data_IF_756169806610
#
_entry.id   IF_756169806610
#
_cell.length_a   1.000
_cell.length_b   1.000
_cell.length_c   1.000
_cell.angle_alpha   90.00
_cell.angle_beta   90.00
_cell.angle_gamma   90.00
#
_symmetry.space_group_name_H-M   'P 1'
#
loop_
_entity.id
_entity.type
_entity.pdbx_description
1 polymer ?
#
# COMPACT_ATOMS: atom_id res chain seq x y z
N UNK A 1 24.26 -91.25 16.90
CA UNK A 1 23.63 -90.49 15.60
C UNK A 1 24.18 -88.93 16.41
N UNK A 2 25.34 -88.30 15.13
CA UNK A 2 25.53 -87.03 15.67
C UNK A 2 24.60 -86.17 14.34
N UNK A 3 23.97 -85.17 14.97
CA UNK A 3 23.49 -83.90 14.23
C UNK A 3 24.01 -83.33 14.04
N UNK A 4 24.52 -82.82 12.69
CA UNK A 4 25.33 -82.12 11.80
C UNK A 4 24.25 -80.97 12.11
N UNK A 5 24.62 -79.92 12.69
CA UNK A 5 24.27 -78.52 11.90
C UNK A 5 24.54 -77.74 10.69
N UNK A 6 24.12 -77.00 9.85
CA UNK A 6 24.80 -76.84 9.09
C UNK A 6 24.70 -75.17 9.48
N UNK A 7 26.22 -74.64 9.73
CA UNK A 7 26.07 -73.42 9.69
C UNK A 7 25.73 -72.64 8.97
N UNK A 8 24.81 -71.55 8.67
CA UNK A 8 24.13 -71.01 7.57
C UNK A 8 25.57 -70.15 6.65
N UNK A 9 26.28 -70.34 5.35
CA UNK A 9 27.27 -69.84 4.95
C UNK A 9 26.87 -68.38 4.97
N UNK A 10 28.06 -67.63 5.68
CA UNK A 10 28.03 -66.15 6.12
C UNK A 10 27.77 -65.29 4.88
N UNK A 11 26.97 -64.51 4.89
CA UNK A 11 26.94 -63.64 4.10
C UNK A 11 27.74 -62.38 3.64
N UNK A 12 28.69 -62.69 2.60
CA UNK A 12 29.28 -61.94 1.75
C UNK A 12 28.55 -60.17 1.89
N UNK A 13 29.29 -59.23 3.31
CA UNK A 13 28.93 -57.70 2.77
C UNK A 13 28.78 -57.13 1.43
N UNK A 14 28.17 -56.65 0.90
CA UNK A 14 27.72 -55.54 -0.34
C UNK A 14 28.06 -54.47 0.32
N UNK A 15 29.03 -53.49 -0.58
CA UNK A 15 29.36 -52.07 0.05
C UNK A 15 28.21 -51.61 -1.12
N UNK A 16 27.82 -50.89 -1.03
CA UNK A 16 27.42 -49.36 -2.18
C UNK A 16 28.13 -48.27 -2.22
N UNK A 17 28.51 -47.80 -3.23
CA UNK A 17 29.17 -46.74 -2.85
C UNK A 17 27.87 -45.55 -3.62
N UNK A 18 27.91 -44.45 -2.77
CA UNK A 18 27.07 -43.41 -3.56
C UNK A 18 27.83 -42.24 -3.80
N UNK A 19 28.28 -42.48 -5.22
CA UNK A 19 29.27 -40.59 -5.22
C UNK A 19 28.37 -39.51 -5.72
N UNK A 20 27.51 -39.95 -6.24
CA UNK A 20 27.12 -38.48 -6.91
C UNK A 20 25.23 -38.75 -6.61
N UNK A 21 24.84 -37.40 -5.74
CA UNK A 21 23.44 -37.62 -5.29
C UNK A 21 22.77 -36.81 -6.44
N UNK A 22 21.60 -37.30 -6.97
CA UNK A 22 20.84 -36.90 -8.03
C UNK A 22 19.39 -36.18 -7.75
N UNK A 23 19.18 -36.29 -6.11
CA UNK A 23 18.21 -35.47 -5.84
C UNK A 23 17.10 -36.62 -5.18
N UNK A 24 15.78 -35.83 -5.10
CA UNK A 24 14.96 -37.10 -4.88
C UNK A 24 13.66 -37.22 -5.40
N UNK A 25 13.37 -38.49 -5.17
CA UNK A 25 12.33 -38.70 -6.27
C UNK A 25 11.00 -39.70 -5.97
N UNK A 26 9.90 -38.60 -5.86
CA UNK A 26 8.56 -38.37 -5.28
C UNK A 26 7.74 -39.19 -6.10
N UNK A 27 7.97 -39.77 -7.62
CA UNK A 27 7.17 -40.33 -8.66
C UNK A 27 7.11 -41.48 -8.39
N UNK A 28 7.97 -42.08 -8.26
CA UNK A 28 8.51 -43.97 -8.29
C UNK A 28 8.34 -44.33 -6.78
N UNK A 29 7.82 -45.84 -6.72
CA UNK A 29 7.76 -46.25 -5.77
C UNK A 29 9.01 -46.15 -4.87
N UNK A 30 9.34 -45.99 -3.75
CA UNK A 30 10.59 -46.25 -3.01
C UNK A 30 11.33 -47.21 -3.53
N UNK A 31 11.05 -48.48 -3.97
CA UNK A 31 12.15 -50.00 -3.73
C UNK A 31 12.48 -49.68 -5.93
N UNK A 32 11.92 -48.74 -6.42
CA UNK A 32 12.16 -48.10 -7.88
C UNK A 32 13.04 -47.15 -7.59
N UNK A 33 13.06 -46.42 -6.88
CA UNK A 33 14.20 -45.21 -7.11
C UNK A 33 15.52 -45.68 -7.35
N UNK A 34 16.40 -45.06 -8.07
CA UNK A 34 17.31 -45.05 -8.43
C UNK A 34 18.28 -44.85 -7.02
N UNK A 35 19.36 -46.06 -7.22
CA UNK A 35 20.43 -45.61 -5.64
C UNK A 35 20.73 -44.24 -6.14
N UNK A 36 21.09 -43.67 -6.27
CA UNK A 36 22.09 -42.17 -6.40
C UNK A 36 20.43 -41.30 -5.95
N UNK A 37 19.60 -41.58 -6.12
CA UNK A 37 18.11 -40.74 -5.70
C UNK A 37 17.50 -41.04 -4.34
N UNK A 38 16.89 -40.59 -3.80
CA UNK A 38 16.45 -40.37 -1.99
C UNK A 38 14.81 -40.36 -1.99
N UNK A 39 13.99 -41.66 -1.77
CA UNK A 39 12.81 -41.75 -1.81
C UNK A 39 11.88 -40.26 -0.69
N UNK A 40 12.85 -40.19 -0.27
CA UNK A 40 12.24 -39.42 0.99
C UNK A 40 13.53 -38.44 1.97
N UNK A 41 13.91 -36.94 1.14
CA UNK A 41 15.43 -36.63 1.62
C UNK A 41 14.86 -35.02 2.90
N UNK A 42 14.05 -35.99 4.12
CA UNK A 42 13.81 -34.62 4.44
C UNK A 42 15.28 -33.88 5.09
N UNK A 43 14.71 -32.34 4.80
CA UNK A 43 16.11 -31.46 5.63
C UNK A 43 17.12 -31.71 5.10
N UNK A 44 17.13 -32.19 3.41
CA UNK A 44 18.48 -31.94 2.85
C UNK A 44 18.09 -31.04 1.94
N UNK A 45 19.49 -30.42 1.52
CA UNK A 45 19.88 -29.35 0.60
C UNK A 45 20.87 -29.66 -0.32
N UNK A 46 20.50 -29.59 -1.92
CA UNK A 46 21.87 -29.49 -2.72
C UNK A 46 21.86 -28.12 -3.83
N UNK A 47 22.94 -27.52 -3.01
CA UNK A 47 23.73 -26.34 -3.25
C UNK A 47 24.53 -26.68 -4.10
N UNK A 48 25.06 -27.87 -4.40
CA UNK A 48 26.65 -28.17 -5.36
C UNK A 48 25.75 -29.46 -6.10
N UNK A 49 25.58 -29.20 -7.46
CA UNK A 49 25.59 -30.19 -8.22
C UNK A 49 26.14 -31.54 -7.71
N UNK A 50 25.45 -32.87 -7.39
CA UNK A 50 26.02 -33.90 -6.71
C UNK A 50 26.67 -34.48 -5.50
N UNK A 51 25.91 -32.95 -4.78
CA UNK A 51 26.52 -33.64 -3.25
C UNK A 51 25.20 -33.01 -2.49
N UNK A 52 25.13 -33.85 -1.74
CA UNK A 52 23.86 -33.28 -0.44
C UNK A 52 24.37 -33.10 0.35
N UNK A 53 23.56 -31.77 1.64
CA UNK A 53 24.37 -31.93 2.92
C UNK A 53 22.41 -31.29 3.87
N UNK A 54 22.63 -31.68 5.14
CA UNK A 54 21.80 -31.19 5.88
C UNK A 54 21.42 -30.26 5.73
N UNK A 55 20.36 -29.59 5.83
CA UNK A 55 20.28 -27.92 5.83
C UNK A 55 20.08 -27.75 7.36
N UNK A 56 20.53 -26.53 7.54
CA UNK A 56 20.83 -25.56 8.80
C UNK A 56 19.23 -25.59 9.61
N UNK A 57 19.87 -25.74 10.97
CA UNK A 57 18.44 -25.05 11.56
C UNK A 57 18.31 -23.99 11.39
N UNK A 58 17.43 -23.20 12.01
CA UNK A 58 16.72 -21.57 12.39
C UNK A 58 16.59 -21.76 13.78
N UNK A 59 16.48 -20.28 14.08
CA UNK A 59 16.64 -20.18 15.24
C UNK A 59 15.53 -18.77 15.16
N UNK A 60 14.65 -19.05 16.29
CA UNK A 60 13.55 -18.18 16.35
C UNK A 60 14.00 -16.79 17.20
N UNK A 61 14.02 -15.43 15.60
CA UNK A 61 14.55 -14.72 16.36
C UNK A 61 13.72 -13.47 16.57
N UNK A 62 12.31 -13.34 16.38
CA UNK A 62 11.16 -12.78 17.23
C UNK A 62 10.08 -12.99 17.06
N UNK A 63 8.96 -12.76 17.95
CA UNK A 63 7.39 -13.16 17.68
C UNK A 63 6.88 -11.95 17.68
N UNK A 64 6.24 -12.01 16.66
CA UNK A 64 5.27 -10.42 16.63
C UNK A 64 3.53 -11.29 16.59
N UNK A 65 2.46 -9.88 17.38
CA UNK A 65 1.04 -9.71 17.43
C UNK A 65 0.75 -10.23 16.30
N UNK A 66 0.16 -11.59 15.83
CA UNK A 66 -0.64 -11.78 14.89
C UNK A 66 0.21 -12.55 13.47
N UNK A 67 -0.31 -12.73 12.52
CA UNK A 67 0.28 -13.50 11.14
C UNK A 67 0.54 -12.08 10.45
N UNK A 68 2.24 -12.88 10.28
CA UNK A 68 3.35 -11.94 9.32
C UNK A 68 2.67 -11.46 7.99
N UNK A 69 2.11 -11.04 7.63
CA UNK A 69 1.76 -10.65 5.88
C UNK A 69 2.69 -10.21 5.24
N UNK A 70 3.60 -9.50 5.34
CA UNK A 70 4.83 -8.97 4.48
C UNK A 70 6.06 -8.57 5.26
N UNK A 71 7.39 -8.49 4.72
CA UNK A 71 8.08 -8.11 5.36
C UNK A 71 8.23 -7.04 3.68
N UNK A 72 9.04 -5.92 4.43
CA UNK A 72 9.13 -4.60 3.88
C UNK A 72 11.01 -4.01 4.04
N UNK A 73 11.14 -3.36 2.73
CA UNK A 73 12.91 -2.77 3.09
C UNK A 73 12.92 -1.82 2.04
N UNK A 74 13.03 -0.20 2.82
CA UNK A 74 13.81 0.46 2.07
C UNK A 74 15.21 0.24 2.08
N UNK A 75 15.78 0.81 0.75
CA UNK A 75 17.12 0.69 0.88
C UNK A 75 18.10 1.12 1.54
N UNK A 76 17.71 2.44 1.88
CA UNK A 76 18.55 2.74 2.73
C UNK A 76 18.53 2.18 4.33
N UNK A 77 17.96 2.07 4.85
CA UNK A 77 17.54 1.83 6.05
C UNK A 77 17.99 0.51 6.12
N UNK A 78 18.93 0.04 7.58
CA UNK A 78 19.90 -0.87 8.12
C UNK A 78 18.75 -1.78 8.16
N UNK A 79 17.25 -1.74 8.79
CA UNK A 79 16.39 -2.63 9.52
C UNK A 79 15.40 -2.58 7.85
N UNK A 80 14.54 -3.73 8.06
CA UNK A 80 13.40 -4.08 7.73
C UNK A 80 12.07 -3.58 8.12
N UNK A 81 11.04 -3.28 7.71
CA UNK A 81 9.53 -3.34 8.28
C UNK A 81 8.88 -4.81 8.46
N UNK A 82 9.06 -5.33 9.35
CA UNK A 82 7.50 -6.49 9.19
C UNK A 82 6.20 -6.26 9.56
N UNK A 83 5.33 -6.40 8.66
CA UNK A 83 3.79 -6.55 8.73
C UNK A 83 2.96 -7.53 9.43
N UNK A 84 2.58 -7.51 10.68
CA UNK A 84 1.87 -8.68 11.43
C UNK A 84 1.04 -8.27 11.99
N UNK A 85 -0.08 -9.05 12.19
CA UNK A 85 -1.94 -8.76 11.98
C UNK A 85 -2.34 -7.07 11.82
N UNK A 86 -2.49 -6.51 12.32
CA UNK A 86 -2.98 -4.81 12.55
C UNK A 86 -1.66 -3.79 12.31
N UNK A 87 -0.48 -4.05 12.53
CA UNK A 87 0.71 -3.33 13.08
C UNK A 87 1.65 -3.38 11.93
N UNK A 88 2.64 -2.41 12.02
CA UNK A 88 4.21 -2.51 11.34
C UNK A 88 5.07 -2.17 12.15
N UNK A 89 5.94 -3.29 12.05
CA UNK A 89 6.45 -3.08 13.10
C UNK A 89 8.24 -3.04 11.99
N UNK A 90 9.23 -2.29 13.27
CA UNK A 90 10.73 -2.50 12.71
C UNK A 90 10.96 -3.86 13.00
N UNK A 91 12.13 -4.34 12.83
CA UNK A 91 12.97 -5.99 12.98
C UNK A 91 12.88 -5.42 14.45
N UNK A 92 13.56 -4.59 15.33
CA UNK A 92 13.22 -4.90 16.95
C UNK A 92 12.45 -5.15 17.61
N UNK A 93 11.55 -4.92 17.02
CA UNK A 93 9.78 -4.92 17.68
C UNK A 93 9.06 -3.84 18.15
N UNK A 94 9.70 -2.79 17.67
CA UNK A 94 9.31 -0.88 17.29
C UNK A 94 8.08 -1.04 16.93
N UNK A 95 6.88 -0.55 16.98
CA UNK A 95 5.60 -0.30 16.38
C UNK A 95 5.95 0.40 16.06
N UNK A 96 5.58 0.53 14.41
CA UNK A 96 5.47 2.26 13.55
C UNK A 96 4.71 2.52 12.92
N UNK A 97 3.36 1.62 12.91
CA UNK A 97 1.87 1.92 12.54
C UNK A 97 0.94 1.25 12.94
N UNK A 98 -0.25 1.09 13.58
CA UNK A 98 -1.22 0.72 14.28
C UNK A 98 -2.54 -0.05 13.12
N UNK A 99 -2.36 0.61 11.93
CA UNK A 99 -3.95 0.84 11.67
C UNK A 99 -3.79 0.05 10.12
N UNK A 100 -2.85 -0.96 9.71
CA UNK A 100 -3.12 -1.78 8.83
C UNK A 100 -3.93 -2.63 8.74
N UNK A 101 -4.23 -3.13 7.59
CA UNK A 101 -5.12 -4.50 7.08
C UNK A 101 -4.52 -5.49 7.57
N UNK A 102 -5.23 -6.39 8.33
CA UNK A 102 -4.46 -7.54 8.73
C UNK A 102 -4.76 -8.65 6.98
N UNK A 103 -4.17 -8.16 6.55
CA UNK A 103 -3.98 -9.21 4.96
C UNK A 103 -2.62 -8.78 4.13
N UNK A 104 -2.04 -9.94 3.78
CA UNK A 104 -1.02 -9.72 3.07
C UNK A 104 -0.68 -8.44 1.92
N UNK A 105 0.49 -8.21 2.28
CA UNK A 105 1.22 -6.69 1.61
C UNK A 105 1.87 -6.50 0.90
N UNK A 106 2.55 -6.26 -0.11
CA UNK A 106 3.03 -5.51 -1.01
C UNK A 106 3.59 -4.60 -0.82
N UNK A 107 5.36 -4.04 -1.39
CA UNK A 107 5.84 -2.84 -1.18
C UNK A 107 6.93 -2.51 -2.75
N UNK A 108 6.88 -1.43 -2.95
CA UNK A 108 7.67 -0.44 -3.91
C UNK A 108 8.51 0.33 -3.40
N UNK A 109 9.65 0.72 -3.62
CA UNK A 109 10.48 1.67 -3.45
C UNK A 109 10.05 2.64 -4.29
N UNK A 110 9.43 4.05 -4.10
CA UNK A 110 9.61 5.27 -4.92
C UNK A 110 10.10 6.14 -4.70
N UNK A 111 11.20 6.77 -5.34
CA UNK A 111 12.19 7.69 -4.54
C UNK A 111 12.72 7.08 -3.35
N UNK A 112 12.83 8.18 -2.13
CA UNK A 112 13.33 7.87 -1.08
C UNK A 112 12.28 7.42 0.46
N UNK A 113 11.33 6.97 -0.66
CA UNK A 113 10.08 5.97 0.23
C UNK A 113 9.80 4.77 0.06
N UNK A 114 9.10 4.24 0.93
CA UNK A 114 8.38 3.23 0.52
C UNK A 114 6.61 3.02 0.22
N UNK A 115 6.41 2.38 -0.56
CA UNK A 115 4.75 2.89 -0.78
C UNK A 115 4.35 0.93 -0.53
N UNK A 116 3.70 0.87 0.65
CA UNK A 116 2.98 -0.37 1.22
C UNK A 116 1.75 -0.37 1.38
N UNK A 117 1.25 -1.63 0.17
CA UNK A 117 -0.52 -1.88 -0.40
C UNK A 117 -0.67 -2.86 0.73
N UNK A 118 -1.86 -2.82 1.45
CA UNK A 118 -2.39 -4.36 2.43
C UNK A 118 -3.49 -4.27 2.14
N UNK A 119 -4.21 -4.15 0.92
CA UNK A 119 -5.29 -4.72 0.23
C UNK A 119 -6.51 -3.71 0.84
N UNK A 120 -5.91 -2.69 1.99
CA UNK A 120 -7.11 -1.33 2.69
C UNK A 120 -6.36 -0.27 2.16
N UNK A 121 -4.97 -0.45 2.31
CA UNK A 121 -4.75 1.34 2.72
C UNK A 121 -3.54 1.22 1.56
N UNK A 122 -2.89 2.48 1.07
CA UNK A 122 -1.34 2.89 0.32
C UNK A 122 -0.75 3.41 1.82
N UNK A 123 -0.16 2.84 2.38
CA UNK A 123 0.95 3.54 3.21
C UNK A 123 2.19 3.98 2.23
N UNK A 124 2.85 5.32 3.23
CA UNK A 124 3.71 5.61 2.63
C UNK A 124 4.81 5.82 3.62
N UNK A 125 5.68 4.73 3.65
CA UNK A 125 7.01 4.96 4.67
C UNK A 125 8.17 5.98 4.31
N UNK A 126 8.88 6.97 4.92
CA UNK A 126 9.40 8.09 4.61
C UNK A 126 11.16 7.53 5.14
N UNK A 127 11.59 6.87 5.98
CA UNK A 127 12.84 6.18 6.67
C UNK A 127 12.01 6.53 8.54
N UNK A 128 11.11 7.32 8.51
CA UNK A 128 10.76 7.61 9.55
C UNK A 128 9.81 7.18 10.74
N UNK A 129 8.37 8.00 9.87
CA UNK A 129 7.47 7.45 10.04
C UNK A 129 6.45 6.71 9.19
N UNK A 130 5.28 6.22 9.30
CA UNK A 130 4.30 5.88 8.32
C UNK A 130 3.27 6.90 8.19
N UNK A 131 2.29 7.16 6.91
CA UNK A 131 1.29 7.68 6.35
C UNK A 131 0.39 6.85 5.90
N UNK A 132 -1.03 7.26 5.66
CA UNK A 132 -1.35 6.83 4.45
C UNK A 132 -1.67 7.51 3.53
N UNK A 133 -1.12 7.37 2.55
CA UNK A 133 -1.64 7.88 1.04
C UNK A 133 -2.72 8.94 0.98
N UNK A 134 -4.11 8.46 1.42
CA UNK A 134 -4.92 8.87 1.52
C UNK A 134 -4.82 10.45 2.25
N UNK A 135 -4.21 10.78 3.44
CA UNK A 135 -4.22 11.89 4.21
C UNK A 135 -3.06 12.47 3.67
N UNK A 136 -2.61 12.31 3.23
CA UNK A 136 -1.33 13.51 2.36
C UNK A 136 -1.12 14.15 1.06
N UNK A 137 -2.12 12.96 0.52
CA UNK A 137 -2.50 13.20 -1.68
C UNK A 137 -3.18 14.23 -1.56
N UNK A 138 -2.29 15.11 -2.27
CA UNK A 138 -2.79 16.42 -3.17
C UNK A 138 -4.58 16.38 -2.96
N UNK A 139 -4.74 17.13 -2.53
CA UNK A 139 -6.43 17.21 -2.96
C UNK A 139 -6.65 18.27 -4.63
N UNK A 140 -7.01 17.31 -5.26
CA UNK A 140 -7.29 18.19 -6.77
C UNK A 140 -8.30 19.54 -6.93
N UNK A 141 -7.90 19.80 -8.00
CA UNK A 141 -8.94 21.14 -7.71
C UNK A 141 -9.80 20.12 -9.00
N UNK A 142 -10.67 20.70 -9.01
CA UNK A 142 -12.07 19.96 -9.14
C UNK A 142 -12.50 20.62 -10.24
N UNK A 143 -13.27 21.83 -10.10
CA UNK A 143 -13.99 22.37 -10.85
C UNK A 143 -13.12 24.32 -10.73
N UNK A 144 -12.68 24.95 -11.59
CA UNK A 144 -12.41 26.29 -11.80
C UNK A 144 -13.80 27.23 -12.51
N UNK A 145 -13.42 29.15 -12.60
CA UNK A 145 -14.44 29.68 -13.50
C UNK A 145 -16.01 29.49 -12.98
N UNK A 146 -16.29 28.75 -11.40
CA UNK A 146 -17.57 28.59 -11.25
C UNK A 146 -18.15 29.61 -10.91
N UNK A 147 -19.46 29.70 -11.18
CA UNK A 147 -20.42 30.68 -10.73
C UNK A 147 -21.09 30.24 -9.51
N UNK A 148 -21.63 31.06 -8.71
CA UNK A 148 -21.74 30.85 -6.93
C UNK A 148 -23.00 29.80 -7.28
N UNK A 149 -24.00 29.70 -8.26
CA UNK A 149 -25.10 29.08 -8.77
C UNK A 149 -24.59 28.00 -9.88
N UNK A 150 -23.79 27.70 -9.72
CA UNK A 150 -23.02 26.14 -10.65
C UNK A 150 -22.56 27.13 -11.98
N UNK A 151 -22.36 26.25 -12.52
CA UNK A 151 -21.80 26.01 -14.08
C UNK A 151 -19.66 26.23 -13.92
N UNK A 152 -19.38 26.36 -14.73
CA UNK A 152 -17.95 26.72 -14.43
C UNK A 152 -17.33 25.42 -15.11
N UNK A 153 -15.91 25.00 -15.82
CA UNK A 153 -15.26 24.32 -15.82
C UNK A 153 -14.88 22.82 -15.43
N UNK A 154 -15.53 21.88 -15.16
CA UNK A 154 -15.43 20.49 -14.40
C UNK A 154 -14.31 20.06 -15.06
N UNK A 155 -13.45 19.66 -14.44
CA UNK A 155 -12.16 18.72 -14.56
C UNK A 155 -12.51 16.92 -14.22
N UNK A 156 -11.70 16.22 -14.84
CA UNK A 156 -12.06 14.75 -13.94
C UNK A 156 -11.86 14.38 -12.62
N UNK A 157 -13.21 13.98 -11.48
CA UNK A 157 -13.01 14.35 -10.58
C UNK A 157 -12.36 12.40 -10.31
N UNK A 158 -11.06 12.43 -10.70
CA UNK A 158 -10.62 10.67 -10.26
C UNK A 158 -9.71 10.92 -9.23
N UNK A 159 -9.77 11.54 -7.84
CA UNK A 159 -9.70 11.23 -6.69
C UNK A 159 -9.08 9.70 -5.61
N UNK A 160 -8.76 8.94 -6.63
CA UNK A 160 -8.90 7.47 -6.23
C UNK A 160 -8.09 7.55 -4.31
N UNK A 161 -7.49 7.44 -4.07
CA UNK A 161 -6.44 8.22 -2.49
C UNK A 161 -7.44 8.57 -1.86
N UNK A 162 -8.09 10.41 -2.21
CA UNK A 162 -8.67 10.72 -1.05
C UNK A 162 -10.51 10.96 -1.76
N UNK A 163 -11.44 11.20 -0.71
CA UNK A 163 -12.51 11.89 -1.01
C UNK A 163 -12.54 13.22 -1.07
N UNK A 164 -11.50 13.55 -1.04
CA UNK A 164 -11.28 15.65 -0.87
C UNK A 164 -11.58 15.52 -2.62
N UNK A 165 -12.10 16.90 -2.55
CA UNK A 165 -11.92 17.63 -3.90
C UNK A 165 -11.59 19.26 -3.48
N UNK A 166 -11.55 19.99 -4.27
CA UNK A 166 -11.45 21.84 -4.03
C UNK A 166 -12.12 22.21 -5.19
N UNK A 167 -12.93 23.55 -5.26
CA UNK A 167 -13.41 23.31 -6.39
C UNK A 167 -13.39 25.39 -6.30
N UNK A 168 -12.88 26.03 -7.16
CA UNK A 168 -12.84 27.83 -7.11
C UNK A 168 -14.24 28.09 -7.98
N UNK A 169 -14.82 29.22 -7.42
CA UNK A 169 -15.68 29.93 -8.24
C UNK A 169 -15.49 31.64 -7.91
N UNK A 170 -15.68 32.11 -8.97
CA UNK A 170 -16.09 33.68 -9.40
C UNK A 170 -17.05 34.33 -8.47
N UNK A 171 -16.47 34.89 -7.57
CA UNK A 171 -17.30 35.26 -6.70
C UNK A 171 -18.28 36.54 -6.98
N UNK A 172 -19.78 36.86 -7.25
CA UNK A 172 -20.20 37.95 -7.27
C UNK A 172 -20.31 39.24 -6.49
N UNK A 173 -20.81 40.46 -6.57
CA UNK A 173 -21.36 41.54 -5.50
C UNK A 173 -22.31 40.70 -3.91
N UNK A 174 -23.03 40.22 -4.49
CA UNK A 174 -24.47 39.84 -3.84
C UNK A 174 -24.34 38.51 -3.76
N UNK A 175 -24.15 37.89 -4.13
CA UNK A 175 -24.54 36.08 -3.82
C UNK A 175 -23.37 35.85 -2.73
N UNK A 176 -24.19 34.84 -1.73
CA UNK A 176 -24.11 34.20 -0.32
C UNK A 176 -24.05 33.02 -0.49
N UNK A 177 -24.46 32.25 -1.17
CA UNK A 177 -24.51 31.06 -1.82
C UNK A 177 -23.61 30.32 -2.51
N UNK A 178 -23.03 29.11 -2.04
CA UNK A 178 -22.27 28.37 -3.26
C UNK A 178 -22.54 27.07 -3.23
N UNK A 179 -22.81 26.69 -4.40
CA UNK A 179 -23.09 25.46 -4.86
C UNK A 179 -21.91 24.54 -5.56
N UNK A 180 -21.95 23.90 -4.69
CA UNK A 180 -20.33 22.88 -4.77
C UNK A 180 -20.97 21.39 -5.78
N UNK A 181 -20.74 20.87 -6.61
CA UNK A 181 -20.72 19.93 -7.71
C UNK A 181 -21.55 18.35 -7.04
N UNK A 182 -21.33 18.55 -6.00
CA UNK A 182 -21.63 17.41 -5.13
C UNK A 182 -22.62 17.86 -3.95
N UNK A 183 -23.32 17.09 -3.88
CA UNK A 183 -24.09 16.74 -2.87
C UNK A 183 -23.70 15.52 -1.47
N UNK A 184 -24.19 15.60 -0.35
CA UNK A 184 -24.30 14.28 0.34
C UNK A 184 -22.90 14.47 0.94
N UNK A 185 -22.36 15.50 1.19
CA UNK A 185 -20.78 15.61 1.80
C UNK A 185 -20.56 14.88 2.91
N UNK A 186 -19.20 14.17 3.01
CA UNK A 186 -18.84 13.60 4.59
C UNK A 186 -19.30 14.35 5.75
N UNK A 187 -19.47 13.83 7.03
CA UNK A 187 -18.79 14.63 8.00
C UNK A 187 -17.41 14.97 8.28
N UNK A 188 -16.57 15.49 7.76
CA UNK A 188 -15.41 16.03 7.56
C UNK A 188 -14.73 17.81 7.41
N UNK A 189 -14.00 18.55 7.89
CA UNK A 189 -13.49 19.90 7.84
C UNK A 189 -14.30 20.43 6.55
N UNK A 190 -14.63 21.02 6.13
CA UNK A 190 -14.89 21.57 4.94
C UNK A 190 -13.98 23.31 5.13
N UNK A 191 -13.58 23.79 4.30
CA UNK A 191 -12.18 24.56 4.28
C UNK A 191 -12.78 25.57 3.19
N UNK A 192 -12.44 26.68 3.88
CA UNK A 192 -12.87 28.21 2.78
C UNK A 192 -11.65 28.84 3.06
N UNK A 193 -11.47 29.15 1.49
CA UNK A 193 -10.29 30.46 1.41
C UNK A 193 -10.30 31.58 0.41
N UNK A 194 -10.29 32.50 0.62
CA UNK A 194 -10.47 34.07 -0.11
C UNK A 194 -9.35 34.57 -0.94
N UNK A 195 -9.34 34.55 -1.81
CA UNK A 195 -8.12 35.68 -2.74
C UNK A 195 -8.40 36.57 -1.81
N UNK A 196 -7.11 37.10 -2.10
CA UNK A 196 -6.63 38.80 -1.63
C UNK A 196 -6.19 39.43 -2.75
N UNK A 197 -6.22 41.03 -2.40
CA UNK A 197 -5.47 41.51 -3.69
C UNK A 197 -3.73 41.47 -3.77
N UNK A 198 -2.97 40.33 -2.71
CA UNK A 198 -1.84 40.87 -3.50
C UNK A 198 -1.64 39.19 -4.12
N UNK A 199 -3.10 38.17 -4.60
CA UNK A 199 -2.77 37.25 -4.97
C UNK A 199 -2.83 36.02 -4.25
N UNK A 200 -2.24 35.68 -3.14
CA UNK A 200 -2.59 35.17 -1.91
C UNK A 200 -4.18 34.34 -1.65
N UNK A 201 -4.11 33.21 -1.40
CA UNK A 201 -5.25 32.31 -0.38
C UNK A 201 -5.28 32.32 0.56
N UNK A 202 -5.98 33.10 1.43
CA UNK A 202 -6.04 33.21 2.87
C UNK A 202 -7.30 32.25 3.51
N UNK A 203 -7.05 31.49 4.40
CA UNK A 203 -8.01 30.85 4.63
C UNK A 203 -9.60 31.64 5.63
N UNK A 204 -10.57 31.41 5.31
CA UNK A 204 -11.58 31.46 6.08
C UNK A 204 -12.21 31.08 7.39
N UNK A 205 -11.73 31.03 9.04
CA UNK A 205 -12.39 29.79 9.42
C UNK A 205 -13.11 30.53 10.10
N UNK A 206 -14.34 31.43 9.61
CA UNK A 206 -15.69 31.68 10.27
C UNK A 206 -16.80 32.52 9.32
N UNK A 207 -17.71 33.07 9.75
CA UNK A 207 -18.75 33.66 9.06
C UNK A 207 -19.46 33.15 7.89
N UNK A 208 -19.14 31.61 7.89
CA UNK A 208 -20.32 30.60 6.80
C UNK A 208 -20.55 29.59 7.51
N UNK A 209 -21.41 28.52 7.09
CA UNK A 209 -22.11 27.63 7.41
C UNK A 209 -22.29 26.25 5.76
N UNK A 210 -22.78 25.26 6.36
CA UNK A 210 -22.49 24.80 5.40
C UNK A 210 -23.73 23.24 5.62
N UNK A 211 -24.62 23.22 4.54
CA UNK A 211 -25.55 22.40 3.80
C UNK A 211 -24.36 21.04 3.29
N UNK A 212 -24.57 20.14 4.05
CA UNK A 212 -23.68 19.15 3.44
C UNK A 212 -24.69 17.81 2.52
N UNK A 213 -26.17 18.20 3.17
CA UNK A 213 -26.86 17.28 2.11
C UNK A 213 -27.26 17.86 1.01
N UNK A 214 -27.23 19.00 1.02
CA UNK A 214 -27.40 20.01 -0.51
C UNK A 214 -26.33 20.07 -1.31
N UNK A 215 -24.89 19.84 -0.62
CA UNK A 215 -23.73 20.54 -0.84
C UNK A 215 -23.36 22.15 -1.05
N UNK A 216 -24.19 23.08 -0.13
CA UNK A 216 -23.94 24.42 -0.49
C UNK A 216 -23.27 24.81 0.62
N UNK A 217 -22.49 25.90 0.52
CA UNK A 217 -21.76 26.69 1.97
C UNK A 217 -22.52 28.20 1.50
N UNK A 218 -22.98 29.14 3.02
CA UNK A 218 -23.92 29.95 2.96
C UNK A 218 -22.84 30.87 3.42
N UNK A 219 -22.21 32.05 3.04
CA UNK A 219 -21.92 32.77 3.58
C UNK A 219 -22.61 34.02 4.59
N UNK A 220 -22.15 34.56 5.76
CA UNK A 220 -23.29 35.39 6.81
C UNK A 220 -22.75 37.11 5.64
N UNK A 221 -21.63 37.28 5.00
CA UNK A 221 -21.39 38.24 3.95
C UNK A 221 -20.82 37.53 2.58
N UNK A 222 -21.35 38.40 1.65
CA UNK A 222 -20.94 38.01 0.35
C UNK A 222 -19.58 37.99 0.49
N UNK A 223 -18.68 37.40 -0.18
CA UNK A 223 -17.32 37.26 -0.70
C UNK A 223 -16.61 38.60 -1.81
N UNK A 224 -17.60 38.46 -2.05
CA UNK A 224 -17.26 40.15 -3.30
C UNK A 224 -16.96 39.34 -4.87
N UNK A 225 -16.63 40.26 -5.47
CA UNK A 225 -15.54 39.90 -6.47
C UNK A 225 -14.46 39.99 -6.52
N UNK A 226 -13.75 38.71 -7.73
CA UNK A 226 -12.35 38.94 -7.63
C UNK A 226 -11.42 40.23 -7.31
N UNK A 227 -10.64 40.05 -6.31
CA UNK A 227 -9.85 41.38 -6.67
C UNK A 227 -8.63 41.67 -7.42
N UNK A 228 -8.68 40.26 -8.01
CA UNK A 228 -7.87 40.28 -9.36
C UNK A 228 -8.65 39.88 -10.82
N UNK A 229 -8.55 40.53 -11.82
CA UNK A 229 -9.26 40.23 -13.37
C UNK A 229 -9.15 38.90 -13.59
N UNK A 230 -10.43 38.64 -13.93
CA UNK A 230 -10.05 37.06 -14.47
C UNK A 230 -9.87 35.74 -13.67
N UNK A 231 -9.30 36.01 -12.49
CA UNK A 231 -9.15 34.99 -11.16
C UNK A 231 -10.62 35.05 -10.65
N UNK A 232 -10.63 33.21 -9.94
CA UNK A 232 -11.72 33.02 -9.22
C UNK A 232 -10.98 33.70 -7.77
N UNK A 233 -12.18 33.82 -7.03
CA UNK A 233 -11.55 34.38 -5.69
C UNK A 233 -12.23 33.81 -4.23
N UNK A 234 -12.89 32.73 -4.64
CA UNK A 234 -13.51 31.82 -3.70
C UNK A 234 -13.01 30.20 -3.85
N UNK A 235 -12.02 29.54 -2.80
CA UNK A 235 -11.60 28.34 -3.06
C UNK A 235 -12.56 27.34 -2.00
N UNK A 236 -13.51 26.48 -2.13
CA UNK A 236 -14.07 25.57 -1.44
C UNK A 236 -13.83 24.26 -1.39
N UNK A 237 -13.11 23.45 -0.29
CA UNK A 237 -12.64 22.30 -0.07
C UNK A 237 -12.98 21.08 0.76
N UNK A 238 -14.08 20.27 0.33
CA UNK A 238 -15.02 19.67 0.99
C UNK A 238 -14.41 18.21 0.84
N UNK A 239 -15.20 16.92 1.30
CA UNK A 239 -15.25 15.61 1.12
C UNK A 239 -16.52 14.54 0.56
N UNK A 240 -16.23 14.02 -0.01
CA UNK A 240 -17.40 12.55 -0.82
C UNK A 240 -17.02 11.42 -0.37
N UNK A 241 -17.54 10.43 0.06
CA UNK A 241 -16.79 9.50 -0.39
C UNK A 241 -17.71 8.58 -1.05
N UNK A 242 -17.14 8.28 -2.46
CA UNK A 242 -18.25 7.41 -2.66
C UNK A 242 -17.40 6.01 -2.88
N UNK A 243 -18.29 4.87 -2.49
CA UNK A 243 -18.00 3.22 -2.24
C UNK A 243 -17.03 2.91 -3.41
N UNK A 244 -16.17 2.19 -2.89
CA UNK A 244 -15.47 1.44 -4.08
C UNK A 244 -14.51 1.98 -4.81
N UNK A 245 -14.51 3.15 -4.44
CA UNK A 245 -13.39 4.19 -5.23
C UNK A 245 -12.14 3.86 -5.06
N UNK A 246 -11.65 3.71 -3.37
CA UNK A 246 -10.89 3.41 -3.13
C UNK A 246 -9.98 2.00 -3.86
N UNK A 247 -11.01 1.29 -3.56
CA UNK A 247 -10.99 -0.07 -4.06
C UNK A 247 -10.07 -0.54 -5.59
N UNK A 248 -10.24 0.57 -6.09
CA UNK A 248 -9.77 0.39 -7.70
C UNK A 248 -8.24 0.51 -7.42
N UNK A 249 -7.90 1.15 -6.25
CA UNK A 249 -6.27 1.19 -6.07
C UNK A 249 -6.01 0.08 -5.00
N UNK A 250 -6.01 0.53 -4.03
CA UNK A 250 -6.03 -0.29 -2.27
C UNK A 250 -5.46 -1.77 -2.98
N UNK A 251 -6.66 -2.17 -3.31
CA UNK A 251 -6.93 -3.88 -3.96
C UNK A 251 -6.11 -4.40 -5.12
N UNK A 252 -5.17 -3.42 -5.45
CA UNK A 252 -4.31 -4.01 -6.58
C UNK A 252 -2.93 -4.85 -6.17
N UNK A 253 -3.07 -5.96 -6.94
CA UNK A 253 -2.40 -6.97 -6.44
C UNK A 253 -0.62 -6.87 -6.73
N UNK A 254 -0.90 -6.26 -8.37
CA UNK A 254 0.39 -6.04 -9.01
C UNK A 254 0.48 -4.93 -8.92
N UNK A 255 1.72 -4.55 -9.02
CA UNK A 255 2.63 -2.73 -9.35
C UNK A 255 3.37 -2.86 -10.06
N UNK A 256 4.04 -2.45 -10.56
CA UNK A 256 5.17 -2.26 -11.25
C UNK A 256 5.63 -0.76 -11.36
N UNK A 257 6.99 -0.74 -11.19
CA UNK A 257 8.04 1.33 -10.99
C UNK A 257 7.64 1.44 -12.82
N UNK A 258 7.72 2.61 -13.22
CA UNK A 258 8.09 3.01 -14.55
C UNK A 258 7.89 4.37 -14.23
N UNK A 259 9.11 5.16 -15.24
CA UNK A 259 8.93 6.37 -16.00
C UNK A 259 9.73 7.09 -17.09
N UNK A 260 9.50 7.73 -17.37
CA UNK A 260 10.46 8.03 -19.17
C UNK A 260 11.97 8.55 -18.58
N UNK A 261 12.64 7.85 -19.64
CA UNK A 261 13.77 7.75 -19.99
C UNK A 261 15.00 7.30 -18.46
N UNK A 262 14.20 6.23 -17.76
CA UNK A 262 14.84 5.35 -17.05
C UNK A 262 14.25 5.44 -15.38
N UNK A 263 14.04 6.73 -15.52
CA UNK A 263 13.27 7.36 -14.22
C UNK A 263 12.11 6.42 -13.62
N UNK A 264 12.19 5.80 -12.17
CA UNK A 264 11.09 5.07 -11.74
C UNK A 264 10.25 5.43 -10.77
N UNK A 265 9.57 6.84 -11.14
CA UNK A 265 8.97 7.79 -10.77
C UNK A 265 7.46 7.57 -10.31
N UNK A 266 6.79 6.84 -11.24
CA UNK A 266 5.25 6.27 -11.12
C UNK A 266 5.42 4.74 -10.74
N UNK A 267 4.58 4.50 -9.44
CA UNK A 267 3.87 3.36 -9.32
C UNK A 267 2.70 3.00 -9.69
N UNK A 268 2.49 2.03 -10.82
CA UNK A 268 1.28 1.45 -11.66
C UNK A 268 0.62 0.35 -11.14
#
# INVERSE_FOLDING_TARGET
MAVHFRVPDQVSPSTMVVDTFLGVDYSNAPGNVDKRQSPNGQNMIRDVPGKVRKSMGYELVRTFDGKINGYHKLKKDKEGIIHAGTKLYRENGTVIYEQANNAPSKSWQLNDSLTIIDGAHILIYDGTSVKNAAEIAKVPLFSIAKAPKGGGTDYEALNLLSPKFRERFAGTKDDTVYHLSFSGLDDAPVTVKILNSDGAWVDKNDGFTVDRAKGTVTFNTAPGVSPLSGEDNVEISASRTVSGYADRVVKCDIGILFGVNGASDRLF
#
